data_IF_770561827536
#
_entry.id   IF_770561827536
#
_cell.length_a   1.000
_cell.length_b   1.000
_cell.length_c   1.000
_cell.angle_alpha   90.00
_cell.angle_beta   90.00
_cell.angle_gamma   90.00
#
_symmetry.space_group_name_H-M   'P 1'
#
loop_
_entity.id
_entity.type
_entity.pdbx_description
1 polymer ?
#
# COMPACT_ATOMS: atom_id res chain seq x y z
N UNK A 1 6.86 -18.79 -8.34
CA UNK A 1 8.19 -17.36 -8.20
C UNK A 1 9.44 -18.88 -8.54
N UNK A 2 9.37 -19.92 -7.76
CA UNK A 2 10.55 -20.79 -8.25
C UNK A 2 10.86 -21.33 -9.24
N UNK A 3 9.09 -22.17 -9.82
CA UNK A 3 9.02 -22.53 -11.27
C UNK A 3 9.70 -21.81 -12.17
N UNK A 4 9.07 -20.29 -11.97
CA UNK A 4 9.99 -19.30 -13.37
C UNK A 4 11.62 -19.20 -12.80
N UNK A 5 11.92 -19.31 -11.79
CA UNK A 5 13.59 -18.93 -11.76
C UNK A 5 14.30 -20.32 -12.38
N UNK A 6 13.32 -21.47 -11.93
CA UNK A 6 13.99 -22.76 -12.55
C UNK A 6 13.94 -23.05 -13.65
N UNK A 7 13.11 -22.61 -14.37
CA UNK A 7 12.61 -22.71 -16.11
C UNK A 7 13.01 -22.00 -16.52
N UNK A 8 13.28 -21.12 -16.38
CA UNK A 8 13.63 -19.40 -16.98
C UNK A 8 12.29 -19.11 -17.72
N UNK A 9 11.09 -19.71 -17.54
CA UNK A 9 9.69 -19.11 -18.56
C UNK A 9 9.55 -17.43 -18.56
N UNK A 10 9.14 -17.02 -19.74
CA UNK A 10 8.28 -15.84 -19.49
C UNK A 10 7.27 -16.13 -19.01
N UNK A 11 6.91 -14.98 -18.62
CA UNK A 11 5.04 -14.55 -18.03
C UNK A 11 4.37 -13.55 -19.34
N UNK A 12 3.57 -13.73 -19.83
CA UNK A 12 2.71 -12.28 -20.35
C UNK A 12 2.10 -11.53 -19.18
N UNK A 13 1.26 -10.55 -19.35
CA UNK A 13 0.90 -9.44 -18.37
C UNK A 13 -0.12 -10.37 -18.24
N UNK A 14 -0.91 -10.91 -18.46
CA UNK A 14 -2.09 -12.04 -17.72
C UNK A 14 -1.90 -12.78 -17.25
N UNK A 15 -0.88 -13.55 -17.56
CA UNK A 15 -0.32 -14.92 -16.56
C UNK A 15 0.06 -14.13 -15.36
N UNK A 16 1.51 -12.92 -15.50
CA UNK A 16 1.92 -12.17 -14.26
C UNK A 16 0.63 -11.74 -13.26
N UNK A 17 -0.63 -11.06 -13.74
CA UNK A 17 -1.20 -10.57 -13.16
C UNK A 17 -2.42 -12.10 -12.20
N UNK A 18 -2.69 -13.12 -12.95
CA UNK A 18 -2.87 -14.23 -12.14
C UNK A 18 -2.81 -14.79 -11.31
N UNK A 19 -0.75 -14.97 -11.66
CA UNK A 19 0.03 -15.41 -10.55
C UNK A 19 0.69 -13.99 -8.96
N UNK A 20 -0.57 -13.27 -9.48
CA UNK A 20 -0.26 -12.28 -8.40
C UNK A 20 1.49 -11.58 -8.56
N UNK A 21 2.12 -11.71 -9.51
CA UNK A 21 3.29 -11.13 -9.37
C UNK A 21 3.27 -9.53 -9.90
N UNK A 22 2.27 -9.03 -10.77
CA UNK A 22 2.01 -7.58 -10.91
C UNK A 22 0.32 -7.39 -10.19
N UNK A 23 -0.10 -6.07 -10.05
CA UNK A 23 -1.14 -5.85 -9.38
C UNK A 23 -1.87 -5.12 -10.28
N UNK A 24 -1.47 -4.66 -11.02
CA UNK A 24 -2.09 -4.60 -12.65
C UNK A 24 -1.78 -4.17 -13.56
N UNK A 25 -2.42 -4.64 -14.75
CA UNK A 25 -2.47 -4.38 -16.26
C UNK A 25 -3.25 -3.21 -16.52
N UNK A 26 -2.08 -2.43 -17.66
CA UNK A 26 -2.74 -1.66 -18.27
C UNK A 26 -2.67 -1.50 -19.98
N UNK A 27 -3.04 -0.96 -20.34
CA UNK A 27 -2.84 -0.86 -21.99
C UNK A 27 -1.42 -0.21 -22.23
N UNK A 28 -0.86 -0.43 -23.50
CA UNK A 28 0.35 -0.51 -23.90
C UNK A 28 0.38 1.40 -23.83
N UNK A 29 1.43 1.66 -23.04
CA UNK A 29 1.46 3.35 -22.97
C UNK A 29 0.32 3.67 -21.87
N UNK A 30 -0.24 3.02 -21.18
CA UNK A 30 -0.81 3.36 -20.15
C UNK A 30 -0.65 3.42 -18.26
N UNK A 31 0.96 2.56 -18.50
CA UNK A 31 1.72 2.32 -16.92
C UNK A 31 1.98 3.47 -16.11
N UNK A 32 2.65 4.34 -17.05
CA UNK A 32 3.29 5.51 -16.64
C UNK A 32 2.05 6.37 -15.90
N UNK A 33 0.76 6.40 -16.63
CA UNK A 33 -0.13 7.18 -16.24
C UNK A 33 -0.61 6.97 -14.87
N UNK A 34 -0.79 5.39 -14.82
CA UNK A 34 -1.61 4.67 -13.93
C UNK A 34 -0.52 4.67 -12.51
N UNK A 35 0.96 4.81 -12.72
CA UNK A 35 1.90 5.13 -11.83
C UNK A 35 2.16 6.40 -10.93
N UNK A 36 1.58 6.97 -12.16
CA UNK A 36 1.44 8.18 -11.73
C UNK A 36 0.37 8.64 -10.54
N UNK A 37 -0.58 8.00 -10.79
CA UNK A 37 -2.14 8.40 -10.35
C UNK A 37 -1.73 7.41 -8.86
N UNK A 38 -1.23 6.35 -9.06
CA UNK A 38 -1.00 5.60 -7.91
C UNK A 38 0.31 6.66 -6.39
N UNK A 39 1.41 7.11 -7.34
CA UNK A 39 2.01 7.67 -6.57
C UNK A 39 1.52 8.87 -5.67
N UNK A 40 0.27 9.99 -6.65
CA UNK A 40 -0.10 11.06 -5.77
C UNK A 40 -1.56 10.34 -4.54
N UNK A 41 -1.51 9.24 -5.24
CA UNK A 41 -2.60 8.83 -4.18
C UNK A 41 -1.73 8.33 -2.92
N UNK A 42 -0.57 7.78 -2.70
CA UNK A 42 0.13 7.37 -1.68
C UNK A 42 0.61 8.83 -1.18
N UNK A 43 0.84 9.61 -2.18
CA UNK A 43 1.52 10.80 -1.40
C UNK A 43 0.41 11.86 -0.76
N UNK A 44 -0.55 11.36 -0.55
CA UNK A 44 -1.83 11.84 -0.02
C UNK A 44 -1.95 11.36 1.97
N UNK A 45 -1.11 10.26 1.97
CA UNK A 45 -0.90 10.04 3.38
C UNK A 45 1.14 11.15 4.13
N UNK A 46 0.95 10.48 5.24
CA UNK A 46 2.02 11.32 5.76
C UNK A 46 3.54 10.95 5.22
N UNK A 47 4.93 11.71 5.27
CA UNK A 47 5.72 11.18 4.87
C UNK A 47 6.17 9.47 5.76
N UNK A 48 5.82 10.21 7.62
CA UNK A 48 5.63 8.92 8.47
C UNK A 48 5.08 7.69 7.95
N UNK A 49 3.85 7.75 7.45
CA UNK A 49 3.06 6.51 7.62
C UNK A 49 3.56 6.06 6.20
N UNK A 50 4.09 6.68 5.48
CA UNK A 50 4.54 5.69 3.74
C UNK A 50 5.97 4.94 4.48
N UNK A 51 6.36 5.76 5.58
CA UNK A 51 8.31 5.27 5.82
C UNK A 51 7.84 4.29 6.62
N UNK A 52 6.63 3.75 7.87
CA UNK A 52 6.63 2.94 8.40
C UNK A 52 5.72 1.65 7.73
N UNK A 53 4.44 2.12 6.56
CA UNK A 53 4.84 0.98 5.98
C UNK A 53 5.69 0.33 4.90
N UNK A 54 6.58 0.96 4.50
CA UNK A 54 7.44 0.55 3.59
C UNK A 54 8.38 -0.33 4.44
N UNK A 55 9.05 0.42 5.72
CA UNK A 55 10.50 0.16 6.49
C UNK A 55 9.75 -0.87 7.99
N UNK A 56 8.80 -1.09 8.45
CA UNK A 56 8.54 -1.56 9.83
C UNK A 56 7.81 -2.65 9.45
N UNK A 57 6.84 -2.37 8.67
CA UNK A 57 5.93 -3.80 8.28
C UNK A 57 6.38 -4.65 7.91
N UNK A 58 7.16 -5.31 7.01
CA UNK A 58 8.23 -6.24 6.62
C UNK A 58 9.07 -6.78 7.06
N UNK A 59 9.39 -6.13 8.42
CA UNK A 59 10.46 -6.11 9.29
C UNK A 59 9.81 -7.23 10.61
N UNK A 60 8.32 -6.90 10.50
CA UNK A 60 7.08 -7.57 11.79
C UNK A 60 7.48 -8.91 11.35
N UNK A 61 7.03 -9.54 9.89
CA UNK A 61 6.75 -10.64 9.54
C UNK A 61 7.78 -11.63 9.93
N UNK A 62 9.07 -11.08 10.33
CA UNK A 62 10.12 -12.23 10.81
C UNK A 62 10.79 -12.06 12.30
N UNK A 63 9.45 -11.58 12.96
CA UNK A 63 9.40 -11.10 14.73
C UNK A 63 8.58 -12.92 14.85
N UNK A 64 8.76 -12.95 16.34
CA UNK A 64 7.89 -13.85 17.24
C UNK A 64 7.20 -12.49 17.29
N UNK A 65 5.83 -13.02 17.84
CA UNK A 65 4.42 -12.85 18.00
C UNK A 65 4.42 -11.95 18.78
N UNK A 66 5.02 -11.95 20.29
CA UNK A 66 5.25 -11.23 21.26
C UNK A 66 6.30 -9.79 20.60
N UNK A 67 7.17 -10.16 20.04
CA UNK A 67 8.16 -8.90 19.61
C UNK A 67 7.66 -7.90 18.45
N UNK A 68 6.96 -8.52 17.23
CA UNK A 68 5.93 -8.18 16.17
C UNK A 68 4.88 -7.29 16.92
N UNK A 69 3.98 -7.48 18.41
CA UNK A 69 2.73 -6.77 18.93
C UNK A 69 3.66 -5.52 19.84
N UNK A 70 5.10 -5.83 20.12
CA UNK A 70 5.57 -4.74 20.73
C UNK A 70 5.99 -3.48 20.28
N UNK A 71 6.42 -3.85 18.64
CA UNK A 71 7.49 -3.02 18.00
C UNK A 71 6.20 -2.78 17.22
N UNK A 72 5.08 -2.88 16.89
CA UNK A 72 3.11 -2.10 16.74
C UNK A 72 3.20 -1.36 17.67
N UNK A 73 2.93 -1.57 18.83
CA UNK A 73 2.52 -1.06 20.30
C UNK A 73 4.06 0.54 20.28
N UNK A 74 5.15 0.50 20.08
CA UNK A 74 6.26 1.25 19.91
C UNK A 74 5.91 2.07 18.78
N UNK A 75 5.41 1.56 17.58
CA UNK A 75 5.40 2.12 16.73
C UNK A 75 4.40 3.58 16.46
N UNK A 76 3.04 3.00 17.10
CA UNK A 76 1.63 3.67 17.79
C UNK A 76 1.95 4.74 18.87
N UNK A 77 3.08 4.33 19.50
CA UNK A 77 2.95 5.15 20.56
C UNK A 77 3.76 5.93 20.66
N UNK A 78 4.80 6.03 19.49
CA UNK A 78 5.45 7.57 19.02
C UNK A 78 4.73 8.47 18.55
N UNK A 79 4.68 9.75 18.93
CA UNK A 79 4.48 10.83 18.86
C UNK A 79 3.98 11.01 17.26
N UNK A 80 2.36 11.16 17.12
CA UNK A 80 1.82 11.70 16.14
C UNK A 80 2.02 12.72 15.53
N UNK A 81 2.26 13.03 14.53
CA UNK A 81 2.54 14.43 13.96
C UNK A 81 1.19 15.14 14.28
N UNK A 82 1.20 16.48 14.56
CA UNK A 82 0.15 17.38 14.40
C UNK A 82 -1.23 16.93 13.30
N UNK A 83 -0.62 16.59 11.92
CA UNK A 83 -0.96 16.79 10.94
C UNK A 83 -2.25 15.25 10.83
N UNK A 84 -1.56 14.17 11.38
CA UNK A 84 -2.48 12.91 11.41
C UNK A 84 -3.94 13.25 12.78
N UNK A 85 -3.14 14.13 13.29
CA UNK A 85 -4.45 14.46 14.56
C UNK A 85 -5.51 15.17 13.76
N UNK A 86 -4.87 16.38 13.22
CA UNK A 86 -5.98 16.67 12.45
C UNK A 86 -6.58 16.18 11.41
N UNK A 87 -6.22 15.09 10.31
CA UNK A 87 -6.94 14.29 9.78
C UNK A 87 -7.84 13.12 10.82
N UNK A 88 -7.60 12.93 11.86
CA UNK A 88 -7.99 11.48 12.66
C UNK A 88 -9.76 12.21 13.01
N UNK A 89 -9.29 13.43 13.41
CA UNK A 89 -10.58 14.49 13.67
C UNK A 89 -11.46 14.92 12.83
N UNK A 90 -11.01 15.29 11.19
CA UNK A 90 -11.87 15.69 10.14
C UNK A 90 -12.38 14.40 9.70
N UNK A 91 -11.92 13.25 9.83
CA UNK A 91 -12.30 12.06 9.83
C UNK A 91 -13.88 11.59 10.39
N UNK A 92 -13.61 11.39 11.78
CA UNK A 92 -14.54 11.34 12.65
C UNK A 92 -15.63 12.58 12.68
N UNK A 93 -15.44 13.94 12.48
CA UNK A 93 -16.24 14.93 11.89
C UNK A 93 -16.74 14.73 10.69
N UNK A 94 -16.54 13.43 9.85
CA UNK A 94 -17.51 13.17 8.21
C UNK A 94 -16.63 14.26 7.55
N UNK A 95 -15.95 14.88 7.53
CA UNK A 95 -15.10 16.06 6.98
C UNK A 95 -14.10 15.53 5.71
N UNK A 96 -13.53 14.12 6.16
CA UNK A 96 -12.45 13.81 5.42
C UNK A 96 -13.20 12.92 4.19
N UNK A 97 -12.92 13.14 2.63
CA UNK A 97 -13.27 12.28 1.89
C UNK A 97 -12.61 10.90 2.36
N UNK A 98 -13.29 9.56 2.27
CA UNK A 98 -13.05 7.91 2.18
C UNK A 98 -11.85 8.07 1.16
N UNK A 99 -10.98 7.85 2.42
CA UNK A 99 -9.69 7.62 0.97
C UNK A 99 -9.83 6.14 0.16
N UNK A 100 -10.31 5.36 -0.18
CA UNK A 100 -10.99 4.61 -0.63
C UNK A 100 -12.45 4.41 -1.17
N UNK A 101 -13.04 4.89 -2.35
CA UNK A 101 -13.78 4.85 -3.24
C UNK A 101 -14.65 3.43 -2.95
N UNK A 102 -16.39 3.11 -2.27
CA UNK A 102 -16.28 1.37 -2.54
C UNK A 102 -16.14 1.50 -4.14
N UNK A 103 -15.74 -0.01 -4.17
CA UNK A 103 -16.11 -1.23 -5.58
C UNK A 103 -17.42 -0.94 -5.49
N UNK A 104 -17.23 -0.44 -6.79
CA UNK A 104 -18.63 0.26 -7.52
C UNK A 104 -18.91 1.07 -7.97
N UNK A 105 -18.19 2.34 -7.84
CA UNK A 105 -18.79 3.35 -8.35
C UNK A 105 -17.69 4.18 -9.34
N UNK A 106 -16.95 3.40 -10.11
CA UNK A 106 -16.29 3.75 -11.02
C UNK A 106 -15.66 2.80 -12.04
N UNK A 107 -17.14 2.00 -12.71
CA UNK A 107 -16.82 1.05 -13.61
C UNK A 107 -17.36 1.72 -14.80
N UNK A 108 -16.82 2.23 -16.13
CA UNK A 108 -16.88 2.46 -17.52
C UNK A 108 -15.53 2.69 -17.74
#
# INVERSE_FOLDING_TARGET
MTDMMLTGRLLNADEALTEHIVRYVEPEGGALARAKALAARIAQNTVETNWKIVHVLPRVQDLSHDDGLFLEQLNSAMARPPEVEQRLRDFVDGKAAPLVAPKGEGGS
#
